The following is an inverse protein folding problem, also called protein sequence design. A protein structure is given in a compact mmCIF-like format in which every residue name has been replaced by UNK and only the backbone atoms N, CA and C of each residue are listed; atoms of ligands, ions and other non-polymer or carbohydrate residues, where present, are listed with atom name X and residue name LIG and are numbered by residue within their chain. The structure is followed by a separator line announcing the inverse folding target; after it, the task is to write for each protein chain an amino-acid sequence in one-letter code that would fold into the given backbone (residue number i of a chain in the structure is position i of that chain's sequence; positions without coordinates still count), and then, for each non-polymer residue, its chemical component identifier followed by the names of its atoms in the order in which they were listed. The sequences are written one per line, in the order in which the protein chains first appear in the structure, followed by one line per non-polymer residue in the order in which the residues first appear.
data_IF_123548737961
#
_entry.id   IF_123548737961
#
_cell.length_a   1.000
_cell.length_b   1.000
_cell.length_c   1.000
_cell.angle_alpha   90.00
_cell.angle_beta   90.00
_cell.angle_gamma   90.00
#
_symmetry.space_group_name_H-M   'P 1'
#
loop_
_entity.id
_entity.type
_entity.pdbx_description
1 polymer ?
#
# COMPACT_ATOMS: atom_id res chain seq x y z
N UNK A 1 14.79 21.84 -23.85
CA UNK A 1 13.51 22.10 -22.89
C UNK A 1 11.97 21.25 -23.66
N UNK A 2 11.99 21.72 -24.67
CA UNK A 2 10.48 21.47 -25.15
C UNK A 2 10.22 19.97 -25.12
N UNK A 3 11.44 19.11 -25.28
CA UNK A 3 11.27 17.51 -25.77
C UNK A 3 11.18 17.36 -24.21
N UNK A 4 11.98 17.46 -23.19
CA UNK A 4 11.82 16.82 -22.04
C UNK A 4 10.18 17.13 -21.44
N UNK A 5 9.42 17.97 -21.94
CA UNK A 5 8.42 18.44 -21.72
C UNK A 5 6.97 17.64 -22.01
N UNK A 6 7.60 16.87 -23.22
CA UNK A 6 6.83 16.68 -24.13
C UNK A 6 6.68 15.12 -23.17
N UNK A 7 8.09 14.24 -22.80
CA UNK A 7 7.99 12.51 -22.37
C UNK A 7 7.95 12.82 -21.17
N UNK A 8 7.74 13.86 -20.31
CA UNK A 8 7.32 13.80 -18.75
C UNK A 8 6.35 13.55 -18.68
N UNK A 9 5.21 14.47 -19.84
CA UNK A 9 3.67 14.47 -19.96
C UNK A 9 3.41 13.16 -20.29
N UNK A 10 3.68 12.64 -21.05
CA UNK A 10 3.52 11.34 -21.66
C UNK A 10 3.76 9.93 -20.53
N UNK A 11 5.01 10.50 -20.02
CA UNK A 11 5.21 8.89 -18.39
C UNK A 11 4.24 9.59 -17.72
N UNK A 12 3.73 10.83 -17.08
CA UNK A 12 2.76 10.72 -15.83
C UNK A 12 1.18 10.46 -16.79
N UNK A 13 0.94 10.89 -17.94
CA UNK A 13 0.06 9.90 -18.22
C UNK A 13 -0.70 8.33 -18.20
N UNK A 14 0.50 7.79 -18.65
CA UNK A 14 0.62 6.34 -18.25
C UNK A 14 0.31 5.63 -17.16
N UNK A 15 0.46 6.33 -16.12
CA UNK A 15 1.10 5.99 -14.50
C UNK A 15 -0.07 5.88 -14.14
N UNK A 16 -1.35 6.89 -14.52
CA UNK A 16 -2.52 6.93 -13.62
C UNK A 16 -3.47 5.95 -14.55
N UNK A 17 -3.40 4.97 -15.50
CA UNK A 17 -4.22 4.52 -16.15
C UNK A 17 -3.38 2.84 -15.58
N UNK A 18 -3.92 2.29 -14.65
CA UNK A 18 -3.87 1.05 -14.48
C UNK A 18 -5.33 0.13 -15.31
N UNK A 19 -5.09 0.26 -16.36
CA UNK A 19 -5.61 -0.64 -17.70
C UNK A 19 -5.78 -2.49 -17.08
N UNK A 20 -7.06 -3.16 -16.64
CA UNK A 20 -6.75 -4.24 -17.11
C UNK A 20 -6.56 -5.08 -18.36
N UNK A 21 -5.79 -5.92 -18.53
CA UNK A 21 -6.04 -7.11 -19.43
C UNK A 21 -6.13 -8.19 -18.99
N UNK A 22 -7.09 -8.53 -18.70
CA UNK A 22 -7.63 -10.04 -18.61
C UNK A 22 -7.28 -11.21 -19.66
N UNK A 23 -6.02 -12.10 -19.40
CA UNK A 23 -5.31 -12.99 -20.24
C UNK A 23 -5.92 -13.92 -19.00
N UNK A 24 -6.88 -15.17 -18.98
CA UNK A 24 -7.22 -16.20 -18.13
C UNK A 24 -5.46 -17.45 -18.54
N UNK A 25 -5.22 -17.93 -17.15
CA UNK A 25 -4.76 -18.66 -16.95
C UNK A 25 -4.79 -19.64 -15.97
N UNK A 26 -4.82 -21.14 -16.52
CA UNK A 26 -5.61 -22.67 -16.17
C UNK A 26 -4.88 -22.72 -14.86
N UNK A 27 -5.58 -23.19 -13.62
CA UNK A 27 -5.82 -23.74 -12.60
C UNK A 27 -4.88 -25.25 -12.59
N UNK A 28 -3.33 -25.08 -11.74
CA UNK A 28 -3.40 -25.85 -11.36
C UNK A 28 -3.47 -26.51 -9.93
N UNK A 29 -3.38 -28.09 -9.74
CA UNK A 29 -3.90 -28.56 -8.58
C UNK A 29 -2.69 -28.90 -7.83
N UNK A 30 -3.07 -28.37 -6.50
CA UNK A 30 -2.25 -28.86 -5.30
C UNK A 30 -2.54 -30.31 -4.69
N UNK A 31 -1.55 -31.21 -4.99
CA UNK A 31 -1.83 -32.32 -4.08
C UNK A 31 -1.46 -31.67 -2.52
N UNK A 32 -2.01 -32.59 -1.49
CA UNK A 32 -1.87 -32.18 0.02
C UNK A 32 -0.99 -33.49 0.31
N UNK A 33 0.21 -32.60 1.21
CA UNK A 33 0.90 -33.80 2.08
C UNK A 33 0.73 -33.48 3.81
N UNK A 34 -0.14 -34.23 4.10
CA UNK A 34 0.13 -34.26 5.83
C UNK A 34 1.18 -34.25 6.48
N UNK A 35 1.53 -33.77 7.33
CA UNK A 35 2.79 -33.86 8.48
C UNK A 35 2.18 -33.62 10.06
N UNK A 36 2.02 -34.69 10.19
CA UNK A 36 1.78 -35.18 12.16
C UNK A 36 2.85 -34.73 13.29
N UNK A 37 2.91 -34.07 13.95
CA UNK A 37 3.82 -33.95 14.67
C UNK A 37 3.33 -33.96 16.25
N UNK A 38 3.20 -34.92 16.81
CA UNK A 38 3.45 -35.56 18.41
C UNK A 38 4.39 -35.44 19.44
N UNK A 39 4.50 -34.97 20.32
CA UNK A 39 5.64 -35.49 21.43
C UNK A 39 6.92 -34.20 21.36
N UNK A 40 6.35 -33.08 22.36
CA UNK A 40 7.57 -33.65 23.29
C UNK A 40 6.73 -32.79 24.86
N UNK A 41 6.50 -33.67 25.84
CA UNK A 41 6.16 -32.92 27.06
C UNK A 41 7.35 -33.19 27.68
N UNK A 42 7.67 -32.54 28.93
CA UNK A 42 8.17 -32.52 30.12
C UNK A 42 9.17 -31.53 30.50
N UNK A 43 8.62 -30.70 31.64
CA UNK A 43 8.28 -30.37 32.67
C UNK A 43 9.21 -29.31 33.74
N UNK A 44 8.93 -29.39 35.19
CA UNK A 44 8.73 -27.92 35.19
C UNK A 44 9.75 -27.17 36.26
N UNK A 45 9.98 -26.09 36.46
CA UNK A 45 11.27 -25.77 37.51
C UNK A 45 10.60 -24.56 37.55
N UNK A 46 9.90 -24.25 39.29
CA UNK A 46 9.78 -23.44 40.27
C UNK A 46 9.61 -21.89 40.28
N UNK A 47 8.72 -21.27 40.56
CA UNK A 47 8.74 -20.33 41.07
C UNK A 47 9.40 -18.99 41.51
N UNK A 48 9.83 -18.16 41.79
CA UNK A 48 10.11 -16.76 42.27
C UNK A 48 9.14 -15.94 42.14
N UNK A 49 8.02 -15.02 43.44
CA UNK A 49 7.53 -13.99 42.98
C UNK A 49 8.45 -12.70 44.28
N UNK A 50 8.68 -11.94 43.53
CA UNK A 50 8.55 -10.24 43.56
C UNK A 50 7.98 -9.69 42.94
N UNK A 51 6.85 -8.87 43.91
CA UNK A 51 6.06 -7.91 43.41
C UNK A 51 6.78 -6.37 42.94
N UNK A 52 6.06 -6.04 42.26
CA UNK A 52 5.28 -4.61 41.80
C UNK A 52 4.68 -4.21 40.61
N UNK A 53 3.45 -4.24 40.19
CA UNK A 53 2.98 -4.12 39.53
C UNK A 53 2.59 -2.60 39.34
N UNK A 54 3.15 -2.10 37.94
CA UNK A 54 2.71 -0.79 37.41
C UNK A 54 1.76 -1.73 36.40
N UNK A 55 0.56 -1.87 36.53
CA UNK A 55 -0.40 -1.81 35.10
C UNK A 55 -0.36 -1.41 34.16
N UNK A 56 0.46 -2.35 33.09
CA UNK A 56 0.71 -2.21 31.66
C UNK A 56 -0.42 -2.25 30.80
N UNK A 57 -0.75 -1.66 30.23
CA UNK A 57 -2.05 -1.80 29.49
C UNK A 57 -2.09 -3.21 28.49
N UNK A 58 -2.55 -4.21 28.69
CA UNK A 58 -2.79 -5.23 27.95
C UNK A 58 -2.91 -5.41 25.83
N UNK A 59 -3.24 -3.72 25.57
CA UNK A 59 -3.73 -4.03 24.66
C UNK A 59 -2.32 -3.39 23.25
N UNK A 60 -1.34 -3.22 23.78
CA UNK A 60 -0.11 -2.62 22.99
C UNK A 60 1.08 -3.99 22.31
N UNK A 61 0.62 -5.25 23.45
CA UNK A 61 1.67 -6.29 23.26
C UNK A 61 1.68 -7.33 22.08
N UNK A 62 0.29 -7.50 21.97
CA UNK A 62 -0.03 -7.79 20.74
C UNK A 62 0.12 -7.09 19.35
N UNK A 63 -0.35 -6.13 19.11
CA UNK A 63 0.15 -5.41 17.78
C UNK A 63 1.33 -4.97 17.96
N UNK A 64 2.65 -5.38 18.79
CA UNK A 64 4.10 -5.06 18.83
C UNK A 64 4.25 -6.17 17.91
N UNK A 65 4.22 -7.49 18.68
CA UNK A 65 4.07 -8.69 17.92
C UNK A 65 3.94 -9.24 16.64
N UNK A 66 3.23 -8.64 16.19
CA UNK A 66 2.55 -9.05 14.68
C UNK A 66 3.28 -8.15 14.11
N UNK A 67 3.39 -7.14 14.08
CA UNK A 67 4.51 -6.29 13.41
C UNK A 67 5.59 -7.01 13.45
N UNK A 68 6.55 -7.45 14.46
CA UNK A 68 7.76 -7.86 14.35
C UNK A 68 7.79 -8.71 13.28
N UNK A 69 6.70 -9.40 13.40
CA UNK A 69 6.59 -10.70 12.55
C UNK A 69 6.60 -10.65 11.56
N UNK A 70 5.54 -9.55 10.93
CA UNK A 70 5.73 -9.02 9.62
C UNK A 70 6.72 -8.34 9.01
N UNK A 71 7.57 -7.67 9.48
CA UNK A 71 8.92 -6.90 9.58
C UNK A 71 10.07 -8.20 9.36
N UNK A 72 10.20 -9.06 9.94
CA UNK A 72 10.72 -10.78 9.43
C UNK A 72 10.23 -11.13 8.59
N UNK A 73 9.20 -11.29 8.11
CA UNK A 73 8.28 -11.81 6.66
C UNK A 73 9.06 -11.25 5.85
N UNK A 74 9.40 -9.91 5.61
CA UNK A 74 9.53 -8.76 4.46
C UNK A 74 11.15 -8.11 4.29
N UNK A 75 11.61 -8.09 5.15
CA UNK A 75 12.75 -8.11 5.29
C UNK A 75 14.00 -8.82 4.39
N UNK A 76 14.98 -8.01 3.45
CA UNK A 76 15.71 -8.98 2.90
C UNK A 76 17.15 -8.15 2.60
N UNK A 77 17.65 -7.02 3.25
CA UNK A 77 18.63 -6.67 3.84
C UNK A 77 18.94 -5.65 3.14
N UNK A 78 17.94 -5.15 1.97
CA UNK A 78 17.77 -3.77 1.06
C UNK A 78 17.58 -2.64 1.97
N UNK A 79 18.69 -1.94 2.42
CA UNK A 79 18.11 -0.75 3.20
C UNK A 79 17.50 0.60 2.12
N UNK A 80 16.47 1.18 2.90
CA UNK A 80 15.56 2.17 1.99
C UNK A 80 14.65 1.64 0.83
N UNK A 81 15.03 0.47 0.51
CA UNK A 81 13.78 -0.40 -0.22
C UNK A 81 12.35 -0.68 0.11
N UNK A 82 11.13 -0.28 0.09
CA UNK A 82 10.50 -0.33 0.39
C UNK A 82 9.60 -2.07 0.62
N UNK A 83 9.81 -2.65 1.56
CA UNK A 83 9.04 -4.16 1.45
C UNK A 83 7.72 -4.39 2.01
N UNK A 84 7.14 -3.75 3.06
CA UNK A 84 6.07 -3.75 3.21
C UNK A 84 5.25 -2.67 3.40
N UNK A 85 3.98 -2.63 4.00
CA UNK A 85 2.97 -2.04 4.74
C UNK A 85 2.25 -2.82 5.70
N UNK A 86 1.98 -2.08 6.64
CA UNK A 86 1.25 -2.59 7.83
C UNK A 86 0.25 -1.30 8.51
N UNK A 87 -1.02 -1.83 8.69
CA UNK A 87 -1.84 -0.99 9.36
C UNK A 87 -2.34 -2.02 10.16
N UNK A 88 -2.59 -1.75 11.53
CA UNK A 88 -3.00 -2.29 12.68
C UNK A 88 -4.64 -3.03 12.48
N UNK A 89 -5.17 -4.58 12.48
CA UNK A 89 -6.22 -5.05 12.06
C UNK A 89 -6.59 -4.87 10.41
N UNK A 90 -6.08 -3.68 9.85
CA UNK A 90 -6.67 -3.66 8.22
C UNK A 90 -5.85 -4.22 7.51
N UNK A 91 -4.20 -4.29 7.71
CA UNK A 91 -3.80 -4.80 6.81
C UNK A 91 -1.87 -5.22 6.97
N UNK A 92 -1.49 -5.45 5.90
CA UNK A 92 -0.06 -6.64 6.52
C UNK A 92 0.39 -7.12 4.90
N UNK A 93 0.54 -6.20 3.91
CA UNK A 93 0.64 -6.17 2.92
C UNK A 93 2.78 -5.84 2.32
N UNK A 94 3.22 -7.28 1.39
CA UNK A 94 4.47 -7.05 0.84
C UNK A 94 3.97 -6.25 -0.16
N UNK A 95 5.38 -5.56 -0.12
CA UNK A 95 5.75 -4.44 -1.31
C UNK A 95 6.25 -4.66 -2.08
N UNK A 96 5.58 -5.15 -3.94
CA UNK A 96 7.05 -5.17 -4.80
C UNK A 96 7.24 -4.52 -5.81
N UNK A 97 8.25 -4.11 -6.24
CA UNK A 97 8.87 -2.72 -6.86
C UNK A 97 8.24 -3.03 -8.40
N UNK A 98 7.72 -1.64 -8.47
CA UNK A 98 7.37 -1.61 -10.45
C UNK A 98 8.79 -1.98 -11.55
N UNK A 99 8.40 -2.79 -12.48
CA UNK A 99 9.26 -3.68 -12.95
C UNK A 99 10.00 -2.08 -13.80
N UNK A 100 11.52 -2.04 -14.33
CA UNK A 100 11.79 -0.81 -15.17
C UNK A 100 11.16 -0.82 -16.46
N UNK A 101 10.94 0.16 -17.11
CA UNK A 101 10.16 0.36 -18.02
C UNK A 101 8.45 -0.43 -18.10
N UNK A 102 7.72 -0.14 -16.71
CA UNK A 102 6.55 -0.54 -16.84
C UNK A 102 5.37 0.46 -15.83
N UNK A 103 5.69 1.57 -16.13
CA UNK A 103 5.35 2.58 -15.43
C UNK A 103 3.81 2.88 -15.10
N UNK A 104 2.75 1.37 -15.96
CA UNK A 104 1.70 1.16 -15.15
C UNK A 104 1.27 -0.25 -14.56
N UNK A 105 2.62 -0.93 -14.30
CA UNK A 105 2.18 -2.06 -13.66
C UNK A 105 1.96 -1.82 -11.94
N UNK A 106 1.18 -2.71 -11.39
CA UNK A 106 0.70 -3.01 -10.39
C UNK A 106 0.26 -4.25 -10.17
N UNK A 107 0.85 -4.71 -9.08
CA UNK A 107 0.57 -7.01 -8.99
C UNK A 107 -0.61 -7.09 -9.50
N UNK A 108 -1.08 -8.16 -9.50
CA UNK A 108 -2.41 -8.52 -9.77
C UNK A 108 -2.22 -9.87 -8.75
N UNK A 109 -1.21 -9.87 -7.84
CA UNK A 109 -1.21 -11.38 -6.67
C UNK A 109 -1.71 -10.49 -5.42
N UNK A 110 -2.58 -11.89 -4.80
CA UNK A 110 -3.46 -11.32 -3.71
C UNK A 110 -2.50 -10.86 -2.23
N UNK A 111 -3.07 -9.90 -2.00
CA UNK A 111 -2.30 -9.20 -0.73
C UNK A 111 -1.37 -9.03 -0.98
N UNK A 112 -0.51 -8.23 -2.13
CA UNK A 112 0.21 -8.15 -2.42
C UNK A 112 0.19 -6.38 -3.23
N UNK A 113 0.78 -5.31 -2.82
CA UNK A 113 0.79 -3.88 -3.10
C UNK A 113 2.15 -3.66 -3.76
N UNK A 114 1.77 -2.46 -4.25
CA UNK A 114 3.25 -2.52 -5.47
C UNK A 114 3.65 -0.73 -5.27
N UNK A 115 4.69 -0.51 -5.22
CA UNK A 115 5.51 0.76 -5.01
C UNK A 115 5.81 1.07 -6.44
N UNK A 116 5.20 2.96 -6.51
CA UNK A 116 5.08 3.46 -7.35
C UNK A 116 6.44 4.67 -7.45
N UNK A 117 7.44 3.37 -8.74
CA UNK A 117 8.57 4.06 -9.05
C UNK A 117 8.67 5.49 -9.48
N UNK A 118 7.18 6.28 -9.91
CA UNK A 118 7.32 8.00 -10.34
C UNK A 118 7.66 8.93 -9.20
N UNK A 119 6.71 8.45 -8.16
CA UNK A 119 6.58 9.10 -6.56
C UNK A 119 7.65 9.02 -6.00
N UNK A 120 8.44 8.33 -6.60
CA UNK A 120 9.65 8.12 -5.20
C UNK A 120 10.88 9.27 -5.90
N UNK A 121 10.20 9.70 -7.20
CA UNK A 121 11.64 10.82 -8.22
C UNK A 121 10.88 12.26 -7.42
N UNK A 122 9.79 12.19 -7.02
CA UNK A 122 9.27 13.90 -6.08
C UNK A 122 9.10 13.64 -4.86
N UNK A 123 10.09 12.37 -3.81
CA UNK A 123 10.38 11.96 -2.38
C UNK A 123 8.96 11.62 -2.09
N UNK A 124 8.31 10.76 -2.39
CA UNK A 124 6.87 10.47 -2.15
C UNK A 124 7.34 9.01 -2.28
N UNK A 125 6.56 8.20 -1.16
CA UNK A 125 6.33 7.04 -1.22
C UNK A 125 4.78 6.44 -1.53
N UNK A 126 4.75 6.33 -2.80
CA UNK A 126 3.50 6.11 -3.28
C UNK A 126 3.32 4.67 -3.58
N UNK A 127 2.07 4.07 -2.89
CA UNK A 127 1.81 2.45 -3.29
C UNK A 127 0.42 2.45 -3.80
N UNK A 128 0.50 1.77 -4.66
CA UNK A 128 -1.00 1.04 -5.53
C UNK A 128 -1.35 -0.30 -5.62
N UNK A 129 -2.28 -0.07 -5.94
CA UNK A 129 -3.13 -1.83 -5.43
C UNK A 129 -4.30 -1.69 -6.50
N UNK A 130 -4.85 -2.75 -6.64
CA UNK A 130 -6.10 -3.19 -7.48
C UNK A 130 -6.92 -3.17 -6.00
N UNK A 131 -8.35 -2.18 -6.80
CA UNK A 131 -9.37 -2.40 -5.73
C UNK A 131 -10.30 -3.70 -5.28
N UNK A 132 -10.15 -4.95 -6.20
CA UNK A 132 -10.63 -6.30 -5.91
C UNK A 132 -9.61 -7.55 -5.77
N UNK A 133 -8.82 -6.20 -5.36
CA UNK A 133 -7.41 -7.20 -4.09
C UNK A 133 -7.06 -6.58 -3.08
N UNK A 134 -5.54 -5.91 -2.74
CA UNK A 134 -5.30 -5.46 -1.60
C UNK A 134 -6.03 -4.23 -1.16
N UNK A 135 -6.11 -3.61 -2.58
CA UNK A 135 -6.67 -1.92 -2.38
C UNK A 135 -7.95 -2.34 -1.79
N UNK A 136 -9.11 -3.55 -1.50
CA UNK A 136 -9.93 -3.52 -0.75
C UNK A 136 -9.60 -2.78 0.69
N UNK A 137 -8.62 -2.96 1.21
CA UNK A 137 -8.27 -2.54 2.48
C UNK A 137 -7.84 -0.91 2.70
N UNK A 138 -7.74 -0.88 1.53
CA UNK A 138 -7.75 0.90 1.43
C UNK A 138 -8.90 1.96 1.81
N UNK A 139 -9.77 1.16 2.06
CA UNK A 139 -11.51 1.81 2.17
C UNK A 139 -12.01 1.42 3.10
N UNK A 140 -11.19 0.61 4.35
CA UNK A 140 -11.63 0.76 5.35
C UNK A 140 -10.42 1.67 6.27
N UNK A 141 -9.99 2.17 5.61
CA UNK A 141 -8.78 3.67 6.72
C UNK A 141 -9.27 4.62 6.61
N UNK A 142 -9.15 5.52 7.95
CA UNK A 142 -9.71 6.89 8.00
C UNK A 142 -8.56 7.83 8.02
N UNK A 143 -8.63 8.90 8.65
CA UNK A 143 -8.24 10.04 9.12
C UNK A 143 -7.69 9.45 10.62
N UNK A 144 -6.31 9.84 10.70
CA UNK A 144 -5.40 9.84 12.17
C UNK A 144 -5.18 8.05 12.23
N UNK A 145 -5.63 6.85 11.72
CA UNK A 145 -5.06 5.60 11.21
C UNK A 145 -3.46 5.91 11.33
N UNK A 146 -2.89 5.37 11.66
CA UNK A 146 -1.52 5.05 11.37
C UNK A 146 -1.14 3.49 10.61
N UNK A 147 -0.19 3.79 9.78
CA UNK A 147 0.91 3.20 8.99
C UNK A 147 1.89 2.68 8.75
N UNK A 148 2.29 1.60 9.16
CA UNK A 148 4.07 1.40 9.20
C UNK A 148 4.65 1.32 7.33
N UNK A 149 5.75 1.88 7.12
CA UNK A 149 6.21 1.14 6.24
C UNK A 149 7.34 0.69 6.69
N UNK A 150 7.77 -1.02 5.74
CA UNK A 150 8.58 -1.47 6.42
C UNK A 150 9.86 -1.72 5.28
N UNK A 151 11.29 -1.11 5.37
CA UNK A 151 12.13 -1.58 4.34
C UNK A 151 12.79 -2.67 4.40
N UNK A 152 13.17 -3.12 3.40
CA UNK A 152 14.36 -4.19 3.39
C UNK A 152 15.23 -4.83 4.56
N UNK A 153 15.90 -3.39 5.52
CA UNK A 153 16.75 -3.43 5.71
C UNK A 153 15.94 -4.21 7.80
N UNK A 154 14.85 -4.43 7.48
CA UNK A 154 13.87 -4.24 8.82
C UNK A 154 13.42 -3.39 9.78
N UNK A 155 13.90 -1.99 9.09
CA UNK A 155 13.62 -0.69 9.95
C UNK A 155 12.01 -0.21 9.25
N UNK A 156 11.14 0.69 10.05
CA UNK A 156 10.16 0.82 10.07
C UNK A 156 10.08 2.47 9.87
N UNK A 157 9.02 3.30 8.98
CA UNK A 157 8.55 4.49 9.85
C UNK A 157 7.33 4.41 9.47
N UNK A 158 6.66 5.12 10.83
CA UNK A 158 5.20 5.44 11.11
C UNK A 158 4.91 6.58 10.02
N UNK A 159 3.41 6.38 9.95
CA UNK A 159 2.81 7.52 9.25
C UNK A 159 1.45 7.37 9.79
N UNK A 160 0.71 9.09 9.84
CA UNK A 160 -0.72 8.96 10.15
C UNK A 160 -1.29 9.51 8.79
N UNK A 161 -2.29 9.07 9.01
CA UNK A 161 -3.46 9.02 7.22
C UNK A 161 -3.81 10.75 8.20
N UNK A 162 -3.54 11.85 7.21
CA UNK A 162 -4.11 13.12 7.14
C UNK A 162 -5.44 13.56 5.92
N UNK A 163 -5.39 12.68 4.92
CA UNK A 163 -6.49 13.13 3.96
C UNK A 163 -6.80 11.97 3.07
N UNK A 164 -8.33 11.51 3.56
CA UNK A 164 -8.96 10.92 2.62
C UNK A 164 -9.77 11.41 1.32
N UNK A 165 -9.02 11.23 -0.03
CA UNK A 165 -9.58 12.03 -1.08
C UNK A 165 -10.18 11.25 -2.30
N UNK A 166 -11.24 11.28 -3.08
CA UNK A 166 -11.89 10.75 -3.48
C UNK A 166 -12.23 11.71 -4.82
N UNK A 167 -12.13 10.94 -6.18
CA UNK A 167 -12.27 11.66 -7.41
C UNK A 167 -12.64 11.02 -8.33
N UNK A 168 -13.55 11.29 -9.29
CA UNK A 168 -14.26 10.43 -10.24
C UNK A 168 -13.48 10.81 -11.32
N UNK A 169 -13.13 9.97 -11.77
CA UNK A 169 -12.58 10.03 -13.74
C UNK A 169 -13.78 10.02 -14.92
N UNK A 170 -13.46 11.28 -15.53
CA UNK A 170 -14.59 11.89 -16.54
C UNK A 170 -14.50 10.70 -17.80
N UNK A 171 -13.19 10.39 -17.64
CA UNK A 171 -12.73 8.73 -19.17
C UNK A 171 -12.05 8.42 -18.02
N UNK A 172 -12.93 7.05 -17.13
CA UNK A 172 -12.15 6.02 -16.77
C UNK A 172 -11.15 5.13 -17.59
N UNK A 173 -11.18 5.12 -18.92
CA UNK A 173 -10.34 4.50 -19.65
C UNK A 173 -9.11 5.28 -20.52
N UNK A 174 -9.11 6.45 -20.20
CA UNK A 174 -8.13 7.71 -20.77
C UNK A 174 -6.99 8.00 -19.92
N UNK A 175 -5.95 7.65 -20.16
CA UNK A 175 -5.10 8.15 -19.91
C UNK A 175 -4.42 9.47 -19.51
N UNK A 176 -5.36 10.27 -20.73
CA UNK A 176 -5.44 11.92 -19.97
C UNK A 176 -7.16 12.32 -19.61
N UNK A 177 -7.36 11.64 -18.71
CA UNK A 177 -8.51 12.12 -17.64
C UNK A 177 -8.58 12.77 -16.98
N UNK A 178 -9.28 13.76 -17.03
CA UNK A 178 -9.61 14.51 -16.06
C UNK A 178 -10.55 13.92 -14.50
N UNK A 179 -10.11 14.46 -13.91
CA UNK A 179 -11.07 13.93 -12.19
C UNK A 179 -11.79 14.90 -11.63
N UNK A 180 -12.87 14.75 -11.34
CA UNK A 180 -13.48 15.62 -10.42
C UNK A 180 -13.45 15.31 -8.85
N UNK A 181 -13.35 15.83 -7.75
CA UNK A 181 -13.07 16.10 -6.23
C UNK A 181 -14.41 15.83 -6.51
N UNK A 182 -14.84 14.62 -5.63
CA UNK A 182 -16.42 14.54 -4.71
C UNK A 182 -16.69 15.35 -3.52
N UNK A 183 -15.80 15.47 -3.09
CA UNK A 183 -16.33 16.55 -1.95
C UNK A 183 -16.24 18.07 -2.12
N UNK A 184 -15.05 18.60 -2.97
CA UNK A 184 -15.28 19.74 -3.51
C UNK A 184 -15.66 20.08 -4.72
N UNK A 185 -16.09 19.28 -5.73
CA UNK A 185 -16.41 19.53 -7.24
C UNK A 185 -15.63 20.01 -7.92
N UNK A 186 -14.15 20.38 -7.65
CA UNK A 186 -13.12 20.78 -8.09
C UNK A 186 -12.67 20.00 -9.43
N UNK A 187 -12.31 19.93 -10.66
CA UNK A 187 -12.28 19.61 -11.38
C UNK A 187 -10.43 19.87 -11.72
N UNK A 188 -9.70 18.78 -12.35
CA UNK A 188 -8.48 18.38 -12.36
C UNK A 188 -8.18 17.78 -13.27
N UNK A 189 -7.19 18.23 -14.22
CA UNK A 189 -6.44 17.28 -14.83
C UNK A 189 -5.67 16.54 -14.05
N UNK A 190 -4.80 15.10 -15.29
CA UNK A 190 -4.16 14.35 -14.49
C UNK A 190 -3.26 14.87 -14.20
N UNK A 191 -2.81 15.38 -14.41
CA UNK A 191 -1.23 16.48 -13.88
C UNK A 191 -1.13 16.93 -12.76
N UNK A 192 -2.50 17.58 -12.37
CA UNK A 192 -2.77 18.53 -11.58
C UNK A 192 -3.14 17.36 -10.63
N UNK A 193 -3.93 16.73 -10.73
CA UNK A 193 -4.12 15.57 -9.48
C UNK A 193 -2.49 14.72 -9.39
N UNK A 194 -1.75 14.44 -10.16
CA UNK A 194 -0.71 13.89 -10.13
C UNK A 194 0.53 14.71 -8.73
N UNK A 195 0.20 16.15 -9.11
CA UNK A 195 0.84 17.06 -8.59
C UNK A 195 0.37 16.74 -7.03
N UNK A 196 -1.28 17.06 -6.75
CA UNK A 196 -1.59 17.01 -5.53
C UNK A 196 -1.74 15.75 -4.61
N UNK A 197 -1.21 14.81 -5.38
CA UNK A 197 -1.00 13.48 -4.02
C UNK A 197 0.39 12.95 -3.80
N UNK A 198 1.24 13.28 -5.19
CA UNK A 198 2.62 12.67 -5.33
C UNK A 198 3.75 13.54 -4.86
N UNK A 199 3.20 14.96 -4.94
CA UNK A 199 4.40 16.16 -4.98
C UNK A 199 4.32 16.66 -3.74
N UNK A 200 5.70 17.53 -3.02
CA UNK A 200 5.48 18.41 -1.72
C UNK A 200 6.16 17.54 -1.11
N UNK A 201 6.12 18.30 0.63
CA UNK A 201 7.07 17.37 1.42
C UNK A 201 7.10 15.94 1.53
N UNK A 202 7.82 15.43 2.01
CA UNK A 202 8.08 13.71 1.62
C UNK A 202 6.49 12.95 2.52
N UNK A 203 5.75 12.22 2.16
CA UNK A 203 4.49 11.74 2.60
C UNK A 203 4.80 10.00 1.91
N UNK A 204 3.78 9.66 2.70
CA UNK A 204 3.03 8.20 2.01
C UNK A 204 1.66 8.61 1.31
N UNK A 205 1.82 8.23 0.34
CA UNK A 205 0.03 7.84 -0.44
C UNK A 205 -0.44 6.58 -0.88
N UNK A 206 -1.31 6.14 -0.48
CA UNK A 206 -1.92 5.05 -1.34
C UNK A 206 -2.83 5.19 -2.14
N UNK A 207 -2.85 4.73 -3.07
CA UNK A 207 -3.66 4.71 -4.26
C UNK A 207 -4.85 3.56 -4.99
N UNK A 208 -5.89 3.11 -5.25
CA UNK A 208 -6.87 2.53 -5.54
C UNK A 208 -8.03 2.80 -6.91
N UNK A 209 -8.29 1.95 -7.33
CA UNK A 209 -9.80 2.84 -8.36
C UNK A 209 -10.66 2.94 -7.19
N UNK A 210 -11.89 3.45 -7.69
CA UNK A 210 -13.24 2.88 -6.98
C UNK A 210 -13.87 2.87 -8.51
N UNK A 211 -14.76 1.81 -8.06
CA UNK A 211 -15.98 0.42 -8.81
C UNK A 211 -17.46 1.21 -8.90
N UNK A 212 -18.20 1.63 -9.46
CA UNK A 212 -19.59 2.09 -9.66
C UNK A 212 -19.93 1.12 -10.57
N UNK A 213 -20.48 0.30 -10.61
CA UNK A 213 -21.60 -0.71 -11.75
C UNK A 213 -20.61 -1.88 -11.76
N UNK A 214 -20.64 -1.48 -13.13
CA UNK A 214 -19.69 -2.47 -14.01
C UNK A 214 -18.29 -1.86 -14.58
N UNK A 215 -18.06 -0.76 -14.27
CA UNK A 215 -16.45 0.04 -14.24
C UNK A 215 -15.82 0.30 -13.49
N UNK A 216 -15.06 -0.68 -13.18
CA UNK A 216 -13.86 -0.89 -12.00
C UNK A 216 -12.81 0.23 -11.67
N UNK A 217 -13.00 1.26 -12.55
CA UNK A 217 -11.87 2.09 -12.71
C UNK A 217 -12.48 3.81 -12.62
N UNK A 218 -14.10 3.49 -12.48
CA UNK A 218 -14.85 4.64 -12.25
C UNK A 218 -14.28 6.20 -11.27
N UNK A 219 -13.90 5.91 -10.72
CA UNK A 219 -12.95 6.41 -9.84
C UNK A 219 -11.72 6.17 -9.31
N UNK A 220 -10.69 7.33 -7.92
CA UNK A 220 -9.49 6.87 -7.80
C UNK A 220 -9.84 7.02 -5.96
N UNK A 221 -9.59 6.63 -4.97
CA UNK A 221 -9.16 6.46 -3.83
C UNK A 221 -7.76 6.62 -3.44
N UNK A 222 -7.39 8.14 -3.06
CA UNK A 222 -5.94 8.44 -2.11
C UNK A 222 -6.63 8.55 -0.87
N UNK A 223 -4.99 8.09 0.17
CA UNK A 223 -4.57 7.70 1.35
C UNK A 223 -3.90 8.37 1.54
N UNK A 224 -3.77 9.94 2.06
CA UNK A 224 -1.97 11.12 2.36
C UNK A 224 -1.67 11.06 3.90
N UNK A 225 -0.40 10.15 4.29
CA UNK A 225 -0.51 10.08 5.48
C UNK A 225 1.12 10.79 5.51
N UNK A 226 0.99 11.72 6.51
CA UNK A 226 2.51 11.91 6.76
C UNK A 226 3.17 11.67 8.11
N UNK A 227 4.80 11.56 7.94
CA UNK A 227 5.36 10.53 9.10
C UNK A 227 5.55 11.64 9.86
N UNK A 228 5.32 10.51 11.33
CA UNK A 228 4.98 10.34 12.88
C UNK A 228 6.56 10.99 12.98
N UNK A 229 6.83 11.79 13.46
CA UNK A 229 8.11 12.10 14.56
C UNK A 229 8.20 11.68 15.72
#
# INVERSE_FOLDING_TARGET
MRALNTFFKTLIITALMIQFSITGIGAIPITGGNVQIDDLISDPIAYVQDSDQAAVSSGDSGSSVALQKFVESVSDGQAGVVRGIYAENSMEFPVVQQPSGQPGFVSSQQDVVTEFAMARQYGVTGILAHNYLAGQAFFTLEADDLIQVVYGDGSTQTYQIVEVLHYQALSPKSATSSFVDLDSGETLSASQLFKRVYAGSSHLTLQTCIQVGSEDSWGRLFLIAEPVV
#
